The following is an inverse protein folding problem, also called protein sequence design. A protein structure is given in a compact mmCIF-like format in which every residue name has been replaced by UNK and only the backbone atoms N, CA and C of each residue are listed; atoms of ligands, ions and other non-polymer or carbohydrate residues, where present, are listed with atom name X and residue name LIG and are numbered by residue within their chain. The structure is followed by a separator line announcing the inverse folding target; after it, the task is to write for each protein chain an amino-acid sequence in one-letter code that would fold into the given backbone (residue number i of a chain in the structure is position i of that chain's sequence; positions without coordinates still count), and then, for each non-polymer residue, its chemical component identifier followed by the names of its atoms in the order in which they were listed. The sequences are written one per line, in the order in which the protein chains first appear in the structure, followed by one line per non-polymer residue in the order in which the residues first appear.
data_IF_563942264044
#
_entry.id   IF_563942264044
#
_cell.length_a   1.000
_cell.length_b   1.000
_cell.length_c   1.000
_cell.angle_alpha   90.00
_cell.angle_beta   90.00
_cell.angle_gamma   90.00
#
_symmetry.space_group_name_H-M   'P 1'
#
loop_
_entity.id
_entity.type
_entity.pdbx_description
1 polymer ?
#
# COMPACT_ATOMS: atom_id res chain seq x y z
N UNK A 1 -65.74 10.27 -41.17
CA UNK A 1 -65.28 10.69 -42.22
C UNK A 1 -64.08 11.90 -41.91
N UNK A 2 -62.58 11.91 -42.60
CA UNK A 2 -62.13 12.98 -42.36
C UNK A 2 -61.94 14.41 -41.44
N UNK A 3 -60.42 14.45 -41.51
CA UNK A 3 -59.87 15.39 -40.98
C UNK A 3 -60.12 16.99 -40.89
N UNK A 4 -59.16 17.75 -39.44
CA UNK A 4 -58.51 18.84 -40.35
C UNK A 4 -57.53 18.62 -39.30
N UNK A 5 -56.22 18.67 -39.95
CA UNK A 5 -54.81 19.47 -39.44
C UNK A 5 -55.07 20.21 -39.93
N UNK A 6 -54.32 21.43 -38.95
CA UNK A 6 -53.17 22.69 -38.89
C UNK A 6 -52.85 23.08 -37.66
N UNK A 7 -51.10 22.85 -37.38
CA UNK A 7 -50.24 24.02 -38.03
C UNK A 7 -49.66 24.46 -37.14
N UNK A 8 -48.40 24.22 -36.61
CA UNK A 8 -47.56 25.19 -35.53
C UNK A 8 -47.78 26.56 -35.58
N UNK A 9 -47.30 27.08 -34.85
CA UNK A 9 -46.98 28.19 -34.12
C UNK A 9 -46.13 28.57 -33.00
N UNK A 10 -44.41 28.72 -33.67
CA UNK A 10 -43.01 28.70 -32.57
C UNK A 10 -43.35 29.60 -31.87
N UNK A 11 -43.43 30.05 -30.38
CA UNK A 11 -43.23 30.94 -29.29
C UNK A 11 -42.93 30.15 -28.23
N UNK A 12 -41.64 30.50 -27.88
CA UNK A 12 -41.00 30.60 -26.73
C UNK A 12 -41.17 29.20 -25.85
N UNK A 13 -39.74 28.66 -25.81
CA UNK A 13 -39.04 27.56 -24.85
C UNK A 13 -38.18 28.32 -24.17
N UNK A 14 -38.34 29.58 -23.19
CA UNK A 14 -37.21 29.69 -22.62
C UNK A 14 -36.69 28.43 -21.79
N UNK A 15 -35.59 28.78 -21.75
CA UNK A 15 -34.40 27.75 -21.08
C UNK A 15 -34.22 27.97 -19.52
N UNK A 16 -34.69 27.32 -18.49
CA UNK A 16 -34.11 27.41 -17.18
C UNK A 16 -33.67 26.02 -16.48
N UNK A 17 -32.53 25.26 -17.64
CA UNK A 17 -31.61 24.60 -17.08
C UNK A 17 -30.50 25.22 -16.02
N UNK A 18 -31.54 25.38 -14.73
CA UNK A 18 -29.99 25.58 -13.19
C UNK A 18 -28.88 24.51 -13.13
N UNK A 19 -27.93 24.64 -13.90
CA UNK A 19 -26.81 24.19 -13.27
C UNK A 19 -26.31 24.11 -12.03
N UNK A 20 -26.66 22.78 -11.07
CA UNK A 20 -25.72 22.28 -9.87
C UNK A 20 -24.73 22.19 -10.25
N UNK A 21 -23.52 22.99 -10.33
CA UNK A 21 -22.39 22.76 -10.27
C UNK A 21 -21.72 22.20 -8.92
N UNK A 22 -22.02 20.92 -8.48
CA UNK A 22 -21.39 20.26 -7.46
C UNK A 22 -19.71 20.97 -7.26
N UNK A 23 -19.25 21.90 -6.99
CA UNK A 23 -17.62 21.93 -6.53
C UNK A 23 -17.04 20.93 -5.81
N UNK A 24 -16.57 19.87 -6.27
CA UNK A 24 -15.48 19.01 -5.46
C UNK A 24 -14.32 19.71 -5.21
N UNK A 25 -14.27 20.48 -4.05
CA UNK A 25 -12.90 21.04 -3.39
C UNK A 25 -12.09 20.17 -3.42
N UNK A 26 -11.41 20.34 -3.76
CA UNK A 26 -9.65 19.63 -3.84
C UNK A 26 -9.46 19.39 -2.50
N UNK A 27 -8.98 18.41 -1.27
CA UNK A 27 -8.54 18.90 -0.30
C UNK A 27 -7.25 19.61 -0.34
N UNK A 28 -7.39 20.72 0.67
CA UNK A 28 -6.50 22.10 0.49
C UNK A 28 -5.31 20.99 0.34
N UNK A 29 -4.36 21.21 0.75
CA UNK A 29 -2.77 20.62 1.13
C UNK A 29 -2.99 21.32 2.91
N UNK A 30 -2.80 20.25 3.53
CA UNK A 30 -2.73 20.36 5.10
C UNK A 30 -1.66 21.01 5.45
N UNK A 31 -1.30 21.90 5.91
CA UNK A 31 -0.33 22.85 6.41
C UNK A 31 -0.18 21.81 7.54
N UNK A 32 1.29 21.26 7.21
CA UNK A 32 1.73 20.56 8.63
C UNK A 32 1.90 21.67 9.90
N UNK A 33 1.43 21.31 11.14
CA UNK A 33 1.22 21.78 12.00
C UNK A 33 3.09 21.75 13.13
N UNK A 34 3.48 22.48 13.27
CA UNK A 34 4.58 21.95 14.01
C UNK A 34 4.28 20.89 14.83
N UNK A 35 5.06 19.41 14.69
CA UNK A 35 5.42 18.52 16.17
C UNK A 35 4.75 17.16 14.92
N UNK A 36 4.14 17.52 14.32
CA UNK A 36 2.94 15.81 13.63
C UNK A 36 4.29 14.61 12.98
N UNK A 37 5.08 15.55 12.47
CA UNK A 37 5.86 14.66 11.27
C UNK A 37 7.69 15.30 12.33
N UNK A 38 8.43 13.59 11.50
CA UNK A 38 9.58 14.18 11.73
C UNK A 38 10.24 15.24 10.94
N UNK A 39 10.85 15.93 11.77
CA UNK A 39 11.14 17.31 11.08
C UNK A 39 12.47 17.23 10.10
N UNK A 40 13.19 15.81 10.20
CA UNK A 40 13.95 15.61 9.41
C UNK A 40 14.33 14.94 8.52
N UNK A 41 12.61 14.90 7.70
CA UNK A 41 12.29 13.93 6.33
C UNK A 41 11.16 15.06 6.11
N UNK A 42 11.13 14.82 4.53
CA UNK A 42 10.09 15.51 4.14
C UNK A 42 8.62 15.28 4.64
N UNK A 43 7.76 16.52 4.88
CA UNK A 43 6.58 16.47 5.70
C UNK A 43 5.61 16.59 4.85
N UNK A 44 5.26 14.93 4.19
CA UNK A 44 4.65 14.47 2.99
C UNK A 44 4.11 13.18 3.19
N UNK A 45 3.26 12.90 2.82
CA UNK A 45 2.53 11.59 2.79
C UNK A 45 3.30 10.88 2.20
N UNK A 46 3.56 9.31 2.54
CA UNK A 46 4.31 8.37 1.99
C UNK A 46 3.63 8.00 0.54
N UNK A 47 4.74 7.23 -0.48
CA UNK A 47 4.20 6.89 -1.61
C UNK A 47 3.31 5.48 -1.53
N UNK A 48 2.59 5.77 -2.32
CA UNK A 48 1.09 4.38 -2.60
C UNK A 48 -0.04 5.14 -1.69
N UNK A 49 0.10 6.11 -0.97
CA UNK A 49 -1.11 6.49 -0.83
C UNK A 49 -2.74 6.50 -1.33
N UNK A 50 -3.76 6.71 -1.09
CA UNK A 50 -5.24 6.76 -2.25
C UNK A 50 -5.16 7.44 -3.23
N UNK A 51 -5.00 7.67 -4.39
CA UNK A 51 -5.13 8.54 -5.37
C UNK A 51 -3.39 8.51 -6.24
N UNK A 52 -2.53 8.36 -6.06
CA UNK A 52 -1.13 8.24 -6.01
C UNK A 52 -1.05 7.23 -7.31
N UNK A 53 -0.22 8.00 -7.59
CA UNK A 53 0.03 6.82 -9.44
C UNK A 53 0.30 5.42 -8.78
N UNK A 54 1.50 5.13 -8.01
CA UNK A 54 1.67 4.20 -7.40
C UNK A 54 0.80 3.16 -6.85
N UNK A 55 -0.28 4.17 -6.34
CA UNK A 55 -1.54 3.25 -5.52
C UNK A 55 -2.42 2.51 -7.04
N UNK A 56 -2.71 3.49 -7.87
CA UNK A 56 -3.43 3.40 -9.41
C UNK A 56 -2.54 1.47 -9.83
N UNK A 57 -1.28 1.86 -9.88
CA UNK A 57 -0.35 1.16 -10.74
C UNK A 57 -1.13 -0.35 -9.93
N UNK A 58 -1.11 -0.32 -8.01
CA UNK A 58 -1.24 -1.71 -7.54
C UNK A 58 -2.97 -1.82 -7.50
N UNK A 59 -3.90 -1.38 -7.94
CA UNK A 59 -5.10 -1.71 -7.43
C UNK A 59 -5.64 -2.61 -8.34
N UNK A 60 -5.41 -2.99 -9.59
CA UNK A 60 -5.87 -4.13 -10.18
C UNK A 60 -5.51 -5.18 -9.91
N UNK A 61 -6.60 -6.34 -10.17
CA UNK A 61 -6.76 -6.96 -9.95
C UNK A 61 -5.69 -8.41 -9.86
N UNK A 62 -5.60 -8.03 -10.98
CA UNK A 62 -3.87 -8.84 -11.59
C UNK A 62 -2.87 -8.36 -10.74
N UNK A 63 -2.67 -6.78 -10.37
CA UNK A 63 -0.77 -7.04 -9.22
C UNK A 63 -1.62 -7.66 -8.02
N UNK A 64 -2.65 -7.34 -7.57
CA UNK A 64 -3.15 -8.17 -6.28
C UNK A 64 -2.91 -9.72 -5.91
N UNK A 65 -3.23 -10.13 -7.66
CA UNK A 65 -3.12 -11.86 -7.53
C UNK A 65 -1.57 -11.83 -7.16
N UNK A 66 -0.61 -11.02 -8.53
CA UNK A 66 0.74 -11.46 -8.48
C UNK A 66 1.09 -11.03 -6.94
N UNK A 67 0.71 -10.26 -6.50
CA UNK A 67 1.71 -9.66 -4.59
C UNK A 67 1.53 -10.87 -3.97
N UNK A 68 0.21 -11.58 -3.94
CA UNK A 68 -0.62 -12.38 -3.53
C UNK A 68 0.30 -14.04 -4.17
N UNK A 69 0.63 -14.47 -5.29
CA UNK A 69 1.90 -15.56 -5.12
C UNK A 69 2.95 -15.28 -4.83
N UNK A 70 3.12 -14.18 -5.34
CA UNK A 70 5.24 -13.83 -5.19
C UNK A 70 5.09 -14.06 -3.26
N UNK A 71 4.37 -13.58 -2.45
CA UNK A 71 4.61 -13.68 -1.00
C UNK A 71 4.32 -14.89 -0.65
N UNK A 72 3.55 -15.91 -0.90
CA UNK A 72 2.87 -17.42 -0.83
C UNK A 72 4.38 -17.79 -1.21
N UNK A 73 4.68 -17.64 -2.53
CA UNK A 73 6.35 -18.01 -2.96
C UNK A 73 7.14 -18.12 -1.71
N UNK A 74 7.30 -17.10 -1.49
CA UNK A 74 8.67 -16.28 -0.62
C UNK A 74 8.50 -17.56 0.62
N UNK A 75 6.81 -17.19 1.19
CA UNK A 75 6.41 -17.99 2.16
C UNK A 75 7.07 -19.88 2.47
N UNK A 76 6.54 -20.12 1.21
CA UNK A 76 7.03 -21.52 1.12
C UNK A 76 8.62 -21.95 1.35
N UNK A 77 9.43 -21.18 0.21
CA UNK A 77 10.08 -21.54 0.71
C UNK A 77 11.18 -21.01 1.81
N UNK A 78 10.82 -20.52 2.47
CA UNK A 78 10.83 -19.85 4.30
C UNK A 78 10.73 -21.19 4.46
N UNK A 79 9.86 -21.63 4.78
CA UNK A 79 8.98 -22.77 5.46
C UNK A 79 9.65 -24.56 5.12
N UNK A 80 10.38 -24.14 3.57
CA UNK A 80 10.91 -25.34 3.61
C UNK A 80 12.71 -25.14 4.10
N UNK A 81 12.93 -24.32 4.16
CA UNK A 81 13.98 -23.88 4.94
C UNK A 81 14.23 -24.43 6.49
N UNK A 82 13.03 -24.37 6.89
CA UNK A 82 12.43 -24.62 8.21
C UNK A 82 12.77 -25.91 8.46
N UNK A 83 12.90 -27.00 7.29
CA UNK A 83 12.00 -28.20 7.28
C UNK A 83 10.59 -28.37 7.59
N UNK A 84 9.59 -27.47 7.40
CA UNK A 84 8.10 -27.57 7.79
C UNK A 84 7.81 -27.92 6.26
N UNK A 85 7.20 -28.38 5.82
CA UNK A 85 7.02 -29.18 4.37
C UNK A 85 5.03 -29.01 5.21
N UNK A 86 4.24 -27.88 4.36
CA UNK A 86 2.98 -28.05 4.06
C UNK A 86 2.35 -28.81 3.74
N UNK A 87 2.89 -29.76 2.93
CA UNK A 87 1.82 -30.81 1.79
C UNK A 87 1.21 -29.53 1.33
N UNK A 88 1.44 -29.09 -0.25
CA UNK A 88 0.08 -28.30 -0.92
C UNK A 88 -0.42 -27.37 -0.92
N UNK A 89 -0.45 -26.85 -1.96
CA UNK A 89 -1.15 -25.37 -2.11
C UNK A 89 -2.21 -25.16 -1.50
N UNK A 90 -1.95 -23.83 -0.61
CA UNK A 90 -2.92 -23.20 0.19
C UNK A 90 -3.56 -22.06 -0.81
N UNK A 91 -4.81 -22.32 -0.59
CA UNK A 91 -5.43 -21.38 -1.68
C UNK A 91 -5.28 -19.73 -1.11
N UNK A 92 -5.55 -18.42 -2.03
CA UNK A 92 -5.02 -17.17 -1.65
C UNK A 92 -6.03 -16.39 -0.61
N UNK A 93 -5.78 -16.39 0.52
CA UNK A 93 -6.11 -15.72 1.40
C UNK A 93 -6.18 -14.20 0.69
N UNK A 94 -7.57 -13.79 0.64
CA UNK A 94 -8.26 -12.63 0.01
C UNK A 94 -7.66 -11.46 1.28
N UNK A 95 -7.75 -10.42 1.48
CA UNK A 95 -7.12 -9.32 2.14
C UNK A 95 -7.62 -9.48 3.25
N UNK A 96 -7.29 -9.93 4.65
CA UNK A 96 -8.20 -10.16 6.24
C UNK A 96 -7.07 -10.58 6.83
N UNK A 97 -6.51 -10.40 7.67
CA UNK A 97 -5.33 -10.56 8.23
C UNK A 97 -5.46 -11.52 9.47
N UNK A 98 -5.96 -12.21 8.81
CA UNK A 98 -6.65 -13.49 10.05
C UNK A 98 -5.31 -14.51 10.40
N UNK A 99 -4.62 -14.33 11.53
CA UNK A 99 -3.77 -14.84 11.85
C UNK A 99 -2.02 -15.59 10.88
N UNK A 100 -1.08 -15.52 11.77
CA UNK A 100 0.15 -15.56 10.71
C UNK A 100 0.35 -16.98 10.90
N UNK A 101 0.03 -17.46 9.65
CA UNK A 101 0.36 -19.13 9.13
C UNK A 101 1.69 -19.41 10.06
N UNK A 102 2.30 -18.78 10.83
CA UNK A 102 3.95 -19.13 11.63
C UNK A 102 3.30 -19.52 12.51
N UNK A 103 3.68 -20.87 12.88
CA UNK A 103 3.50 -21.65 14.00
C UNK A 103 4.48 -19.86 15.13
N UNK A 104 3.65 -20.06 16.26
CA UNK A 104 4.03 -18.67 17.39
C UNK A 104 5.42 -19.45 17.68
N UNK A 105 6.15 -20.94 17.95
CA UNK A 105 6.96 -21.45 17.99
C UNK A 105 8.65 -20.85 17.23
N UNK A 106 8.37 -21.10 15.38
CA UNK A 106 8.76 -20.12 14.45
C UNK A 106 8.95 -18.63 14.36
N UNK A 107 8.08 -18.05 15.34
CA UNK A 107 7.97 -16.40 14.99
C UNK A 107 9.25 -15.67 15.62
N UNK A 108 10.30 -16.07 16.45
CA UNK A 108 11.38 -15.36 16.42
C UNK A 108 12.29 -15.71 15.06
N UNK A 109 12.24 -16.80 14.25
CA UNK A 109 13.08 -17.42 13.68
C UNK A 109 12.61 -16.42 12.27
N UNK A 110 11.21 -16.37 12.44
CA UNK A 110 10.81 -15.23 11.31
C UNK A 110 11.13 -14.03 11.28
N UNK A 111 10.67 -13.26 12.51
CA UNK A 111 11.72 -11.89 12.76
C UNK A 111 12.64 -11.97 12.44
N UNK A 112 13.77 -12.58 12.64
CA UNK A 112 15.40 -12.65 12.15
C UNK A 112 15.39 -12.69 11.06
N UNK A 113 14.70 -13.20 9.83
CA UNK A 113 14.70 -13.49 8.45
C UNK A 113 14.05 -12.44 7.98
N UNK A 114 13.47 -11.78 8.67
CA UNK A 114 12.71 -10.08 8.07
C UNK A 114 13.64 -9.27 8.26
N UNK A 115 14.32 -9.01 9.28
CA UNK A 115 15.58 -8.15 9.47
C UNK A 115 16.72 -8.31 9.15
N UNK A 116 16.99 -9.55 8.84
CA UNK A 116 18.41 -10.10 7.91
C UNK A 116 18.08 -9.74 6.52
N UNK A 117 16.79 -9.64 6.17
CA UNK A 117 16.32 -9.55 4.78
C UNK A 117 16.24 -7.54 4.41
N UNK A 118 15.68 -7.29 5.06
CA UNK A 118 15.63 -5.87 5.63
C UNK A 118 17.82 -5.31 5.14
N UNK A 119 18.22 -6.05 6.47
CA UNK A 119 19.57 -5.11 6.33
C UNK A 119 20.52 -5.82 5.35
N UNK A 120 20.06 -6.66 4.43
CA UNK A 120 21.01 -7.75 3.51
C UNK A 120 20.53 -6.22 2.40
N UNK A 121 19.93 -5.21 2.09
CA UNK A 121 19.63 -3.98 1.42
C UNK A 121 20.20 -3.08 1.74
N UNK A 122 21.24 -2.80 2.89
CA UNK A 122 21.95 -1.74 3.44
C UNK A 122 22.82 -1.36 2.92
N UNK A 123 22.73 -0.04 2.13
CA UNK A 123 23.33 0.51 0.81
C UNK A 123 22.85 0.52 -0.57
N UNK A 124 21.80 0.19 -0.29
CA UNK A 124 20.84 -0.12 -1.70
C UNK A 124 19.95 1.68 -1.38
N UNK A 125 20.26 2.40 -2.63
CA UNK A 125 19.28 3.86 -3.15
C UNK A 125 18.26 3.72 -2.36
N UNK A 126 17.85 5.13 -2.09
CA UNK A 126 16.56 5.43 -1.87
C UNK A 126 15.60 5.78 -3.02
N UNK A 127 14.70 5.21 -3.12
CA UNK A 127 13.63 5.87 -4.69
C UNK A 127 11.93 5.38 -4.05
N UNK A 128 11.74 6.77 -4.62
CA UNK A 128 10.66 7.37 -3.85
C UNK A 128 9.34 6.49 -4.65
N UNK A 129 8.48 5.34 -3.98
CA UNK A 129 8.06 4.20 -4.65
C UNK A 129 8.40 3.12 -5.39
N UNK A 130 9.33 3.16 -4.04
CA UNK A 130 10.54 1.68 -5.05
C UNK A 130 10.34 0.87 -4.07
N UNK A 131 10.35 -0.37 -4.72
CA UNK A 131 10.69 -1.75 -3.55
C UNK A 131 9.41 -2.36 -4.30
N UNK A 132 9.92 -3.82 -4.51
CA UNK A 132 8.58 -5.50 -5.07
C UNK A 132 9.36 -6.02 -3.64
N UNK A 133 8.02 -6.44 -3.97
CA UNK A 133 8.44 -8.28 -2.98
C UNK A 133 9.91 -8.86 -3.03
N UNK A 134 10.49 -8.66 -4.14
CA UNK A 134 11.54 -9.46 -4.29
C UNK A 134 12.74 -8.94 -4.34
N UNK A 135 12.76 -7.28 -4.63
CA UNK A 135 13.68 -6.75 -4.58
C UNK A 135 13.86 -5.25 -4.83
N UNK A 136 14.60 -4.43 -4.51
CA UNK A 136 14.63 -3.01 -5.23
C UNK A 136 13.82 -2.51 -6.44
N UNK A 137 12.98 -1.75 -6.66
CA UNK A 137 12.31 -1.73 -8.31
C UNK A 137 12.34 -0.02 -8.27
N UNK A 138 11.95 0.13 -10.15
CA UNK A 138 11.93 1.74 -9.68
C UNK A 138 10.65 2.33 -9.07
N UNK A 139 11.31 3.70 -9.06
CA UNK A 139 10.34 4.21 -8.43
C UNK A 139 9.06 4.89 -9.20
N UNK A 140 8.29 5.88 -8.52
CA UNK A 140 7.62 6.73 -9.00
C UNK A 140 8.15 7.96 -8.76
N UNK A 141 7.62 8.90 -9.93
CA UNK A 141 7.72 10.63 -9.80
C UNK A 141 9.15 10.82 -9.85
N UNK A 142 9.89 11.81 -8.83
CA UNK A 142 10.84 11.94 -8.42
C UNK A 142 12.18 10.16 -8.14
N UNK A 143 11.76 9.21 -7.90
CA UNK A 143 11.93 7.75 -7.61
C UNK A 143 11.97 7.29 -9.14
N UNK A 144 11.35 7.96 -10.35
CA UNK A 144 11.38 6.82 -11.51
C UNK A 144 12.42 6.28 -12.06
N UNK A 145 13.35 6.98 -12.59
CA UNK A 145 14.60 7.04 -12.26
C UNK A 145 16.08 6.21 -11.95
N UNK A 146 15.28 5.63 -10.39
CA UNK A 146 16.48 5.23 -9.90
C UNK A 146 15.47 3.62 -8.89
N UNK A 147 16.43 2.64 -9.19
CA UNK A 147 16.24 1.24 -8.77
C UNK A 147 16.47 1.41 -7.28
N UNK A 148 15.90 1.29 -6.74
CA UNK A 148 15.80 0.92 -4.86
C UNK A 148 14.62 1.08 -3.82
N UNK A 149 14.83 1.59 -3.05
CA UNK A 149 13.59 1.34 -2.04
C UNK A 149 12.73 2.82 -1.41
N UNK A 150 11.46 2.85 -1.22
CA UNK A 150 11.44 3.63 -0.02
C UNK A 150 10.66 2.65 0.94
N UNK A 151 10.27 3.79 2.10
CA UNK A 151 10.50 3.55 3.63
C UNK A 151 9.64 1.96 3.58
N UNK A 152 8.03 2.16 3.40
CA UNK A 152 7.28 1.13 3.22
C UNK A 152 7.25 0.25 2.09
N UNK A 153 7.97 0.08 1.05
CA UNK A 153 8.52 -0.40 -0.06
C UNK A 153 9.67 -1.95 1.01
N UNK A 154 10.49 -1.20 1.00
CA UNK A 154 11.81 -2.13 2.06
C UNK A 154 11.07 -3.02 3.39
N UNK A 155 10.09 -1.93 3.90
CA UNK A 155 9.38 -2.96 5.10
C UNK A 155 8.22 -4.29 4.21
N UNK A 156 7.68 -4.03 2.98
CA UNK A 156 6.82 -5.12 2.62
C UNK A 156 7.81 -6.01 1.72
N UNK A 157 9.17 -5.74 1.50
CA UNK A 157 9.91 -6.71 1.05
C UNK A 157 10.62 -7.70 1.86
N UNK A 158 10.86 -6.84 3.07
CA UNK A 158 11.75 -7.86 4.12
C UNK A 158 10.17 -8.90 4.76
N UNK A 159 8.95 -8.35 4.53
CA UNK A 159 7.59 -9.19 5.69
C UNK A 159 7.82 -10.35 4.13
N UNK A 160 7.47 -9.62 3.35
CA UNK A 160 7.27 -10.84 1.89
C UNK A 160 7.98 -12.18 2.51
N UNK A 161 9.52 -12.26 2.44
CA UNK A 161 9.83 -13.03 2.74
C UNK A 161 9.62 -14.67 3.75
N UNK A 162 8.63 -14.19 5.02
CA UNK A 162 8.39 -14.73 5.53
C UNK A 162 7.11 -15.25 5.33
N UNK A 163 6.12 -15.34 4.12
CA UNK A 163 4.89 -14.87 3.85
C UNK A 163 4.02 -14.25 4.22
N UNK A 164 4.56 -12.60 4.71
CA UNK A 164 3.54 -12.07 5.27
C UNK A 164 3.34 -10.66 4.33
N UNK A 165 2.23 -10.62 3.80
CA UNK A 165 2.06 -9.43 2.84
C UNK A 165 1.21 -7.99 3.57
N UNK A 166 2.44 -7.14 3.64
CA UNK A 166 1.71 -5.82 3.76
C UNK A 166 1.67 -4.53 3.22
N UNK A 167 0.58 -3.98 3.65
CA UNK A 167 0.26 -2.71 2.30
C UNK A 167 1.51 -2.00 1.46
N UNK A 168 0.93 -1.13 0.55
CA UNK A 168 1.82 -0.69 -0.11
C UNK A 168 2.33 0.43 0.60
N UNK A 169 1.31 1.48 0.99
CA UNK A 169 1.40 2.77 1.72
C UNK A 169 2.12 2.68 3.28
N UNK A 170 2.39 3.63 3.80
CA UNK A 170 2.82 3.71 5.35
C UNK A 170 2.06 3.35 6.68
N UNK A 171 0.91 4.58 5.93
CA UNK A 171 -0.32 4.85 6.94
C UNK A 171 -1.01 3.59 6.41
N UNK A 172 -1.35 2.73 5.61
CA UNK A 172 -2.17 1.60 5.56
C UNK A 172 -1.54 0.34 6.46
N UNK A 173 -0.14 0.32 6.47
CA UNK A 173 0.82 -0.74 7.28
C UNK A 173 0.64 -0.11 8.92
N UNK A 174 0.60 1.36 9.06
CA UNK A 174 0.48 1.59 10.43
C UNK A 174 -0.72 0.86 10.59
N UNK A 175 -2.39 1.12 9.97
CA UNK A 175 -3.57 0.43 10.49
C UNK A 175 -3.47 -1.41 10.06
N UNK A 176 -2.56 -1.52 9.55
CA UNK A 176 -2.66 -3.39 9.60
C UNK A 176 -1.88 -3.30 11.32
N UNK A 177 -2.18 -5.13 11.59
CA UNK A 177 -1.81 -5.80 12.48
C UNK A 177 -2.24 -5.23 13.88
N UNK A 178 -1.32 -5.30 14.87
CA UNK A 178 -1.46 -5.11 16.35
C UNK A 178 -0.85 -3.93 16.77
N UNK A 179 -1.00 -2.70 17.06
CA UNK A 179 -0.57 -1.38 18.18
C UNK A 179 0.09 -2.26 18.95
N UNK A 180 1.35 -1.83 18.98
CA UNK A 180 2.45 -1.97 20.37
C UNK A 180 2.61 -0.85 20.82
N UNK A 181 2.50 0.03 22.63
CA UNK A 181 2.86 1.08 22.68
C UNK A 181 4.39 1.59 22.61
N UNK A 182 4.61 2.90 22.42
CA UNK A 182 6.39 2.90 22.16
C UNK A 182 6.93 2.40 23.16
N UNK A 183 6.98 2.63 24.21
CA UNK A 183 7.69 1.90 25.31
C UNK A 183 7.85 0.99 25.49
N UNK A 184 7.10 -0.05 24.83
CA UNK A 184 6.83 -1.63 24.69
C UNK A 184 7.86 -2.15 23.52
N UNK A 185 8.03 -1.12 22.62
CA UNK A 185 8.46 -1.88 21.70
C UNK A 185 9.73 -2.81 21.41
N UNK A 186 9.64 -3.57 20.48
CA UNK A 186 10.55 -5.03 20.91
C UNK A 186 10.69 -4.98 19.17
N UNK A 187 12.45 -5.74 18.86
CA UNK A 187 12.82 -5.98 18.39
C UNK A 187 12.04 -6.45 16.82
N UNK A 188 11.55 -6.21 15.78
CA UNK A 188 10.73 -6.79 14.98
C UNK A 188 9.67 -5.64 14.86
N UNK A 189 9.28 -4.85 15.92
CA UNK A 189 7.81 -4.21 15.59
C UNK A 189 8.42 -3.20 14.40
N UNK A 190 7.43 -2.78 13.79
CA UNK A 190 7.61 -1.61 13.03
C UNK A 190 7.31 0.11 13.72
N UNK A 191 8.07 0.77 12.89
CA UNK A 191 8.12 1.92 13.81
C UNK A 191 7.27 3.36 12.79
N UNK A 192 6.57 4.09 12.99
CA UNK A 192 5.77 5.02 11.90
C UNK A 192 5.78 6.71 12.68
N UNK A 193 5.54 7.46 11.34
CA UNK A 193 6.00 8.73 11.76
C UNK A 193 4.58 9.56 11.13
N UNK A 194 4.38 10.76 11.17
CA UNK A 194 3.60 11.41 10.82
C UNK A 194 2.08 10.64 11.14
N UNK A 195 1.42 11.77 10.87
CA UNK A 195 -0.31 11.78 10.72
C UNK A 195 -0.36 10.43 10.56
N UNK A 196 -0.93 9.56 11.20
CA UNK A 196 -1.90 8.22 10.89
C UNK A 196 -0.39 7.09 10.66
N UNK A 197 0.51 7.09 10.65
CA UNK A 197 1.74 6.87 10.55
C UNK A 197 2.09 6.72 8.49
N UNK A 198 1.96 8.09 8.10
CA UNK A 198 1.94 8.17 6.93
C UNK A 198 3.09 8.90 6.67
N UNK A 199 3.72 9.15 7.08
CA UNK A 199 5.01 9.71 5.99
C UNK A 199 6.29 8.90 6.23
#
# INVERSE_FOLDING_TARGET
MRHKRFRFSLVWVTALVAGLLIAVAAPAPASAEPGEWDPTLPAAISAGAPGDPLAVANASLQATAQATQTTLNLGQQFLSGLGINLGGSAAPAAANTSGSRIPRANGRQAIEHVIRRAGSQMGVPYSWGGGSLDGPSKGVDDGAGITGFDCSGLMRYAFAGVGVLIPRFSGDQYNAGRHIPQNEARRGDLIFYGPNGGQ
#
